data_IF_504511717897
#
_entry.id   IF_504511717897
#
_cell.length_a   1.000
_cell.length_b   1.000
_cell.length_c   1.000
_cell.angle_alpha   90.00
_cell.angle_beta   90.00
_cell.angle_gamma   90.00
#
_symmetry.space_group_name_H-M   'P 1'
#
loop_
_entity.id
_entity.type
_entity.pdbx_description
1 polymer ?
#
# COMPACT_ATOMS: atom_id res chain seq x y z
N UNK A 1 20.98 12.12 28.23
CA UNK A 1 20.79 11.44 27.37
C UNK A 1 19.77 10.85 27.38
N UNK A 2 18.61 10.94 27.18
CA UNK A 2 17.48 9.95 27.68
C UNK A 2 17.98 8.59 27.02
N UNK A 3 18.42 7.36 27.21
CA UNK A 3 18.26 6.27 26.86
C UNK A 3 16.45 6.02 26.22
N UNK A 4 16.91 6.08 24.90
CA UNK A 4 15.53 5.61 24.18
C UNK A 4 15.62 3.97 23.85
N UNK A 5 14.48 3.35 24.84
CA UNK A 5 15.20 1.91 24.59
C UNK A 5 13.52 1.92 23.64
N UNK A 6 13.83 0.39 22.68
CA UNK A 6 12.87 0.48 21.65
C UNK A 6 11.54 -0.20 22.65
N UNK A 7 10.12 -0.18 21.55
CA UNK A 7 9.26 -0.75 21.92
C UNK A 7 9.08 -2.26 21.85
N UNK A 8 8.18 -2.78 22.68
CA UNK A 8 8.13 -4.59 22.13
C UNK A 8 7.70 -4.95 20.53
N UNK A 9 6.85 -3.84 20.14
CA UNK A 9 6.45 -4.33 19.04
C UNK A 9 7.93 -4.14 18.06
N UNK A 10 8.75 -2.76 18.20
CA UNK A 10 10.25 -2.71 17.94
C UNK A 10 11.28 -3.77 17.42
N UNK A 11 10.95 -4.38 18.90
CA UNK A 11 11.51 -5.30 19.31
C UNK A 11 11.35 -7.04 18.45
N UNK A 12 9.78 -7.07 18.20
CA UNK A 12 9.16 -8.50 17.70
C UNK A 12 9.39 -7.89 16.42
N UNK A 13 9.60 -6.79 15.51
CA UNK A 13 9.54 -6.56 14.27
C UNK A 13 11.47 -6.95 13.74
N UNK A 14 11.96 -6.39 14.41
CA UNK A 14 13.54 -7.31 14.55
C UNK A 14 13.48 -8.36 14.32
N UNK A 15 12.75 -9.13 15.11
CA UNK A 15 12.71 -10.91 15.15
C UNK A 15 12.63 -11.32 13.46
N UNK A 16 11.45 -10.61 12.91
CA UNK A 16 10.84 -10.73 11.60
C UNK A 16 12.18 -11.10 11.00
N UNK A 17 13.06 -10.43 10.85
CA UNK A 17 14.66 -10.27 9.92
C UNK A 17 14.56 -10.30 8.54
N UNK A 18 13.74 -11.01 7.68
CA UNK A 18 13.89 -11.65 6.46
C UNK A 18 11.89 -11.37 5.71
N UNK A 19 11.92 -10.21 4.68
CA UNK A 19 10.70 -9.83 4.39
C UNK A 19 10.81 -9.51 2.96
N UNK A 20 9.61 -9.39 2.55
CA UNK A 20 9.43 -8.82 0.71
C UNK A 20 8.72 -7.66 1.30
N UNK A 21 9.27 -6.54 -0.05
CA UNK A 21 8.45 -5.39 0.33
C UNK A 21 7.79 -5.21 -1.49
N UNK A 22 6.47 -5.17 -1.61
CA UNK A 22 5.87 -5.22 -3.18
C UNK A 22 5.63 -3.85 -3.29
N UNK A 23 6.01 -3.02 -4.13
CA UNK A 23 5.71 -2.04 -5.48
C UNK A 23 4.85 -2.44 -6.23
N UNK A 24 3.65 -2.34 -6.14
CA UNK A 24 2.59 -2.51 -6.80
C UNK A 24 1.24 -1.26 -7.10
N UNK A 25 0.49 -1.27 -8.52
CA UNK A 25 -0.10 0.19 -8.46
C UNK A 25 -0.02 0.57 -10.17
N UNK A 26 -0.45 1.34 -9.80
CA UNK A 26 -1.00 2.31 -11.24
C UNK A 26 0.04 2.40 -12.30
N UNK A 27 1.46 2.68 -11.34
CA UNK A 27 2.85 2.83 -12.57
C UNK A 27 3.47 1.49 -13.29
N UNK A 28 2.58 0.15 -12.50
CA UNK A 28 3.01 -1.08 -13.38
C UNK A 28 2.64 -0.85 -15.06
N UNK A 29 1.64 0.11 -14.94
CA UNK A 29 0.90 -0.29 -16.26
C UNK A 29 1.75 0.73 -17.20
N UNK A 30 1.87 1.47 -16.68
CA UNK A 30 2.73 2.94 -18.08
C UNK A 30 4.11 1.99 -17.96
N UNK A 31 4.27 2.29 -19.31
CA UNK A 31 5.93 1.72 -20.21
C UNK A 31 6.72 2.99 -19.70
N UNK A 32 7.97 2.86 -19.22
CA UNK A 32 8.37 3.60 -19.12
C UNK A 32 9.34 4.64 -18.16
N UNK A 33 8.03 4.61 -17.02
CA UNK A 33 7.49 5.47 -16.02
C UNK A 33 8.98 5.32 -15.43
N UNK A 34 9.23 6.37 -14.54
CA UNK A 34 10.23 6.86 -13.44
C UNK A 34 9.54 7.15 -12.17
N UNK A 35 10.27 6.75 -11.08
CA UNK A 35 9.27 7.54 -9.54
C UNK A 35 9.06 9.00 -9.36
N UNK A 36 10.04 9.11 -9.93
CA UNK A 36 9.86 10.87 -10.20
C UNK A 36 9.09 11.49 -11.27
N UNK A 37 9.03 10.96 -11.89
CA UNK A 37 7.83 11.32 -13.27
C UNK A 37 6.40 12.07 -12.83
N UNK A 38 6.73 13.37 -12.83
CA UNK A 38 5.47 14.28 -12.83
C UNK A 38 3.96 13.98 -13.55
N UNK A 39 4.23 13.11 -14.34
CA UNK A 39 2.98 12.78 -15.58
C UNK A 39 1.63 12.43 -15.17
N UNK A 40 0.44 13.32 -14.91
CA UNK A 40 -0.50 13.03 -14.62
C UNK A 40 -0.68 11.25 -15.56
N UNK A 41 -1.20 10.40 -14.62
CA UNK A 41 -1.75 8.79 -15.37
C UNK A 41 -3.13 8.40 -15.11
N UNK A 42 -3.40 8.23 -16.03
CA UNK A 42 -4.89 8.19 -16.14
C UNK A 42 -5.56 6.64 -15.33
N UNK A 43 -5.98 6.90 -14.41
CA UNK A 43 -6.48 5.52 -13.49
C UNK A 43 -7.26 4.56 -14.70
N UNK A 44 -7.76 5.01 -15.60
CA UNK A 44 -8.77 4.14 -16.64
C UNK A 44 -7.62 3.08 -17.28
N UNK A 45 -6.42 3.21 -17.06
CA UNK A 45 -5.72 1.74 -17.59
C UNK A 45 -5.31 0.58 -16.60
N UNK A 46 -5.69 1.26 -15.43
CA UNK A 46 -5.71 0.17 -14.16
C UNK A 46 -6.83 -1.20 -14.23
N UNK A 47 -6.14 -2.68 -14.83
CA UNK A 47 -6.79 -3.56 -14.89
C UNK A 47 -5.90 -4.81 -14.58
N UNK A 48 -5.75 -4.79 -13.47
CA UNK A 48 -4.85 -6.25 -13.37
C UNK A 48 -5.49 -7.25 -13.21
N UNK A 49 -6.29 -7.91 -14.28
CA UNK A 49 -6.88 -8.99 -14.71
C UNK A 49 -6.40 -10.47 -14.23
N UNK A 50 -4.82 -10.26 -13.73
CA UNK A 50 -4.06 -11.38 -13.80
C UNK A 50 -3.38 -11.37 -12.07
N UNK A 51 -4.03 -10.25 -11.09
CA UNK A 51 -3.13 -10.29 -9.93
C UNK A 51 -3.65 -11.56 -9.01
N UNK A 52 -2.62 -12.09 -8.74
CA UNK A 52 -2.31 -13.15 -7.61
C UNK A 52 -1.28 -12.89 -6.89
N UNK A 53 -2.04 -12.53 -5.30
CA UNK A 53 -1.06 -12.01 -4.33
C UNK A 53 -0.75 -12.90 -3.85
N UNK A 54 -1.84 -14.58 -3.43
CA UNK A 54 -1.59 -15.70 -3.23
C UNK A 54 -0.41 -16.42 -3.85
N UNK A 55 -0.10 -16.16 -4.96
CA UNK A 55 1.32 -16.61 -5.58
C UNK A 55 2.43 -16.07 -5.54
N UNK A 56 2.23 -14.45 -4.73
CA UNK A 56 3.68 -13.99 -4.65
C UNK A 56 4.09 -14.30 -3.60
N UNK A 57 3.06 -14.43 -2.55
CA UNK A 57 3.58 -14.66 -1.25
C UNK A 57 3.48 -16.13 -0.58
N UNK A 58 3.00 -16.90 -1.40
CA UNK A 58 3.62 -18.31 -0.96
C UNK A 58 4.84 -18.42 -1.34
N UNK A 59 5.08 -18.33 -2.33
CA UNK A 59 7.21 -17.66 -3.03
C UNK A 59 7.74 -17.60 -1.79
N UNK A 60 7.33 -16.15 -1.53
CA UNK A 60 7.98 -15.61 -0.34
C UNK A 60 7.97 -16.37 0.60
N UNK A 61 7.11 -17.26 0.81
CA UNK A 61 7.12 -17.80 2.23
C UNK A 61 8.09 -19.15 2.49
N UNK A 62 8.00 -19.76 0.31
CA UNK A 62 8.93 -20.76 0.95
C UNK A 62 10.23 -20.42 0.78
N UNK A 63 10.47 -19.33 0.15
CA UNK A 63 11.85 -18.35 0.47
C UNK A 63 12.34 -17.99 2.02
N UNK A 64 11.65 -18.43 2.88
CA UNK A 64 12.14 -18.32 4.20
C UNK A 64 11.59 -16.73 4.78
N UNK A 65 10.98 -15.99 3.86
CA UNK A 65 10.35 -14.98 4.26
C UNK A 65 9.31 -15.00 5.73
N UNK A 66 9.19 -14.07 6.34
CA UNK A 66 8.26 -14.00 7.67
C UNK A 66 7.44 -12.83 7.16
N UNK A 67 7.61 -12.05 6.50
CA UNK A 67 6.73 -10.93 6.79
C UNK A 67 7.12 -9.87 5.11
N UNK A 68 5.49 -9.36 4.83
CA UNK A 68 5.58 -8.77 3.34
C UNK A 68 4.95 -7.37 3.82
N UNK A 69 5.53 -6.26 3.30
CA UNK A 69 4.78 -5.10 2.66
C UNK A 69 4.17 -4.79 1.60
N UNK A 70 3.04 -3.85 1.68
CA UNK A 70 2.46 -3.71 0.28
C UNK A 70 2.01 -2.29 -0.03
N UNK A 71 3.08 -1.53 -0.98
CA UNK A 71 2.22 -0.29 -1.16
C UNK A 71 1.28 0.33 -1.26
N UNK A 72 0.79 1.03 -0.31
CA UNK A 72 -0.94 1.08 -0.54
C UNK A 72 -1.09 2.28 -1.15
N UNK A 73 -0.61 3.17 -1.02
CA UNK A 73 -0.86 4.78 -2.07
C UNK A 73 1.62 4.58 -2.02
N UNK A 74 1.29 5.15 -3.24
CA UNK A 74 2.63 6.02 -3.31
C UNK A 74 2.83 7.07 -3.67
N UNK A 75 3.70 7.92 -4.14
CA UNK A 75 4.11 9.46 -4.62
C UNK A 75 3.35 10.01 -5.61
N UNK A 76 2.31 9.04 -6.44
CA UNK A 76 1.57 9.13 -7.65
C UNK A 76 0.50 9.59 -7.31
N UNK A 77 0.08 9.30 -6.00
CA UNK A 77 -1.43 9.53 -4.88
C UNK A 77 -2.07 8.30 -5.35
N UNK A 78 -2.34 7.28 -6.21
CA UNK A 78 -3.23 6.62 -6.57
C UNK A 78 -3.24 5.35 -5.31
N UNK A 79 -4.43 5.20 -4.91
CA UNK A 79 -4.84 4.53 -3.64
C UNK A 79 -5.42 3.13 -4.27
N UNK A 80 -4.56 2.25 -3.66
CA UNK A 80 -4.58 0.86 -3.98
C UNK A 80 -6.07 -0.16 -3.83
N UNK A 81 -6.85 1.04 -3.39
CA UNK A 81 -7.86 0.37 -2.04
C UNK A 81 -9.06 1.31 -2.59
N UNK A 82 -10.58 1.13 -2.56
CA UNK A 82 -11.46 2.25 -2.18
C UNK A 82 -11.84 2.66 -1.61
N UNK A 83 -10.74 3.39 -1.17
CA UNK A 83 -10.53 4.76 -0.62
C UNK A 83 -12.08 5.62 -0.34
N UNK A 84 -12.93 6.49 0.91
CA UNK A 84 -13.67 7.59 1.22
C UNK A 84 -13.01 8.47 0.61
N UNK A 85 -11.98 8.97 0.76
CA UNK A 85 -11.13 9.94 0.90
C UNK A 85 -10.34 10.50 -0.29
N UNK A 86 -10.97 10.79 -1.35
CA UNK A 86 -10.48 11.17 -2.84
C UNK A 86 -10.43 10.31 -4.48
N UNK A 87 -10.76 10.82 -4.80
CA UNK A 87 -11.25 10.02 -6.19
C UNK A 87 -10.56 8.76 -6.90
N UNK A 88 -8.79 9.17 -6.45
CA UNK A 88 -7.60 8.62 -7.66
C UNK A 88 -7.58 7.27 -7.25
N UNK A 89 -8.40 6.44 -7.03
CA UNK A 89 -8.21 5.05 -6.79
C UNK A 89 -8.75 3.95 -7.53
N UNK A 90 -9.01 2.58 -7.17
CA UNK A 90 -8.96 1.07 -7.73
C UNK A 90 -10.20 1.36 -7.74
N UNK A 91 -11.60 2.52 -6.98
CA UNK A 91 -12.89 2.42 -7.13
C UNK A 91 -13.35 2.64 -8.35
N UNK A 92 -12.55 4.06 -9.23
CA UNK A 92 -12.89 4.80 -10.01
C UNK A 92 -12.02 3.97 -11.10
N UNK A 93 -11.38 2.83 -11.32
CA UNK A 93 -11.08 1.98 -12.66
C UNK A 93 -11.67 1.05 -12.64
N UNK A 94 -12.11 0.51 -14.24
CA UNK A 94 -12.31 -0.58 -15.17
C UNK A 94 -11.97 -2.18 -14.06
N UNK A 95 -11.11 -2.12 -13.33
CA UNK A 95 -10.98 -3.76 -12.60
C UNK A 95 -11.72 -4.16 -11.71
N UNK A 96 -12.66 -5.03 -11.47
CA UNK A 96 -13.63 -5.75 -11.05
C UNK A 96 -14.84 -4.74 -11.14
N UNK A 97 -14.79 -3.64 -12.28
CA UNK A 97 -16.19 -2.83 -12.00
C UNK A 97 -16.31 -1.73 -11.06
N UNK A 98 -14.77 -1.12 -10.34
CA UNK A 98 -14.72 -0.63 -9.06
C UNK A 98 -14.73 -1.10 -7.91
N UNK A 99 -15.00 -2.40 -7.95
CA UNK A 99 -14.62 -3.28 -6.83
C UNK A 99 -13.72 -3.75 -6.04
N UNK A 100 -12.58 -3.45 -7.09
CA UNK A 100 -11.31 -4.07 -6.53
C UNK A 100 -10.61 -3.78 -5.04
N UNK A 101 -9.80 -4.13 -4.85
CA UNK A 101 -8.97 -3.61 -3.62
C UNK A 101 -7.96 -4.97 -3.46
N UNK A 102 -6.60 -4.17 -4.28
CA UNK A 102 -5.53 -4.72 -3.81
C UNK A 102 -5.03 -5.00 -2.39
N UNK A 103 -4.54 -3.70 -1.67
CA UNK A 103 -4.78 -4.10 -0.10
C UNK A 103 -5.36 -5.54 0.52
N UNK A 104 -6.71 -5.56 0.53
CA UNK A 104 -7.53 -6.62 0.54
C UNK A 104 -6.93 -7.89 0.23
N UNK A 105 -6.96 -8.08 -0.92
CA UNK A 105 -6.16 -9.57 -2.37
C UNK A 105 -4.96 -10.19 -1.20
N UNK A 106 -3.97 -8.63 -0.81
CA UNK A 106 -2.92 -8.38 -0.57
C UNK A 106 -2.59 -9.24 0.76
N UNK A 107 -3.41 -8.89 1.48
CA UNK A 107 -3.41 -8.91 3.24
C UNK A 107 -4.34 -10.05 3.72
N UNK A 108 -5.33 -10.37 2.50
CA UNK A 108 -6.00 -11.72 2.97
C UNK A 108 -4.52 -12.69 2.75
N UNK A 109 -4.16 -13.03 1.82
CA UNK A 109 -2.77 -13.72 1.07
C UNK A 109 -1.67 -13.84 2.19
N UNK A 110 -1.33 -13.02 2.67
CA UNK A 110 -0.83 -13.04 3.65
C UNK A 110 -0.73 -13.58 4.70
N UNK A 111 -2.16 -13.51 5.44
CA UNK A 111 -2.94 -14.48 6.41
C UNK A 111 -3.01 -15.65 5.93
N UNK A 112 -3.33 -16.33 4.82
CA UNK A 112 -3.66 -17.21 4.40
C UNK A 112 -1.97 -18.19 4.24
N UNK A 113 -0.83 -17.32 4.14
CA UNK A 113 0.01 -18.57 4.43
C UNK A 113 0.97 -18.00 5.42
N UNK A 114 -0.02 -17.71 6.50
CA UNK A 114 0.68 -17.42 7.93
C UNK A 114 2.07 -16.46 7.93
N UNK A 115 2.33 -15.37 7.42
CA UNK A 115 2.85 -13.86 6.98
C UNK A 115 2.56 -13.14 7.64
N UNK A 116 3.41 -11.98 8.38
CA UNK A 116 2.97 -10.68 8.53
C UNK A 116 3.27 -9.77 8.06
N UNK A 117 2.06 -8.94 7.84
CA UNK A 117 1.85 -7.50 7.13
C UNK A 117 1.86 -6.57 7.61
N UNK A 118 2.77 -6.04 6.65
CA UNK A 118 3.06 -3.98 6.81
C UNK A 118 2.58 -3.48 5.64
N UNK A 119 1.92 -2.53 5.38
CA UNK A 119 1.36 -1.58 4.60
C UNK A 119 2.32 0.06 4.59
N UNK A 120 2.49 -0.02 3.43
CA UNK A 120 3.45 0.76 3.12
C UNK A 120 2.45 2.33 2.71
N UNK A 121 2.49 3.41 3.08
CA UNK A 121 1.83 4.33 2.53
C UNK A 121 2.42 5.77 2.76
N UNK A 122 2.41 6.71 1.54
CA UNK A 122 3.32 7.97 1.31
C UNK A 122 2.44 9.03 1.52
N UNK A 123 2.99 9.81 2.65
CA UNK A 123 2.36 11.17 3.22
C UNK A 123 2.23 11.93 2.00
N UNK A 124 3.67 11.74 1.10
CA UNK A 124 4.14 12.79 -0.04
C UNK A 124 3.10 12.49 -1.03
N UNK A 125 2.52 13.60 -1.72
CA UNK A 125 1.71 13.40 -2.81
C UNK A 125 2.05 14.45 -3.90
N UNK A 126 2.15 14.07 -5.20
CA UNK A 126 2.58 15.15 -6.27
C UNK A 126 0.88 15.33 -7.16
N UNK A 127 0.36 14.82 -7.01
CA UNK A 127 -1.14 15.06 -7.71
C UNK A 127 -1.94 15.81 -6.81
N UNK A 128 -2.01 16.85 -6.20
CA UNK A 128 -2.70 17.72 -5.25
C UNK A 128 -4.05 17.88 -6.09
N UNK A 129 -4.67 17.31 -7.07
CA UNK A 129 -5.95 17.11 -7.80
C UNK A 129 -7.01 16.00 -6.67
N UNK A 130 -6.27 14.80 -6.12
CA UNK A 130 -6.81 13.63 -5.18
C UNK A 130 -6.91 14.42 -4.51
N UNK A 131 -7.07 15.68 -3.71
CA UNK A 131 -7.92 16.23 -2.05
C UNK A 131 -7.58 17.61 -2.67
N UNK A 132 -8.03 18.31 -3.49
CA UNK A 132 -8.27 19.65 -3.99
C UNK A 132 -9.80 19.94 -3.17
N UNK A 133 -10.34 19.21 -2.75
CA UNK A 133 -11.75 19.45 -2.00
C UNK A 133 -11.51 19.60 -0.50
N UNK A 134 -10.73 18.96 -0.34
CA UNK A 134 -10.21 18.35 1.21
C UNK A 134 -9.08 19.23 2.04
N UNK A 135 -8.80 19.51 3.01
CA UNK A 135 -7.89 19.69 3.73
C UNK A 135 -7.13 18.42 3.47
N UNK A 136 -5.35 18.45 3.54
CA UNK A 136 -4.73 17.99 3.51
C UNK A 136 -4.24 16.65 4.79
N UNK A 137 -4.41 17.37 5.72
CA UNK A 137 -4.68 16.39 7.05
C UNK A 137 -5.96 15.72 7.12
N UNK A 138 -7.15 16.14 6.66
CA UNK A 138 -8.07 15.71 6.78
C UNK A 138 -8.37 14.13 6.25
N UNK A 139 -7.64 14.46 4.66
CA UNK A 139 -7.46 13.54 3.44
C UNK A 139 -6.42 12.51 4.35
N UNK A 140 -5.31 12.72 4.60
CA UNK A 140 -4.17 11.87 5.40
C UNK A 140 -4.79 11.09 6.35
N UNK A 141 -5.10 11.68 7.09
CA UNK A 141 -5.85 11.08 8.94
C UNK A 141 -6.91 10.33 8.61
N UNK A 142 -7.81 10.02 7.38
CA UNK A 142 -8.86 9.67 6.85
C UNK A 142 -8.06 8.10 6.25
N UNK A 143 -7.46 8.50 5.10
CA UNK A 143 -7.04 7.48 4.20
C UNK A 143 -6.14 6.23 5.50
N UNK A 144 -5.08 7.13 6.25
CA UNK A 144 -4.45 6.14 7.41
C UNK A 144 -5.11 5.30 8.01
N UNK A 145 -6.60 6.29 8.71
CA UNK A 145 -7.59 5.16 9.52
C UNK A 145 -8.23 4.30 9.05
N UNK A 146 -8.90 4.16 7.94
CA UNK A 146 -8.91 3.35 6.70
C UNK A 146 -8.17 1.96 6.67
N UNK A 147 -7.26 2.26 6.40
CA UNK A 147 -5.83 1.46 6.14
C UNK A 147 -5.39 0.41 7.64
N UNK A 148 -5.52 1.19 8.70
CA UNK A 148 -5.49 0.62 10.10
C UNK A 148 -6.33 0.26 11.12
N UNK A 149 -7.79 -0.01 10.12
CA UNK A 149 -9.01 0.14 10.81
C UNK A 149 -9.83 -0.90 10.16
N UNK A 150 -9.61 -0.92 8.66
CA UNK A 150 -10.06 -2.01 7.57
C UNK A 150 -9.47 -3.12 7.46
N UNK A 151 -7.96 -3.24 7.66
CA UNK A 151 -7.06 -4.26 7.67
C UNK A 151 -6.35 -4.84 8.38
N UNK A 152 -6.12 -6.19 8.46
CA UNK A 152 -5.86 -6.91 10.13
C UNK A 152 -4.24 -6.84 10.03
N UNK A 153 -3.37 -5.80 10.04
CA UNK A 153 -2.29 -5.32 9.78
C UNK A 153 -1.47 -5.38 10.96
N UNK A 154 -0.67 -5.97 11.06
CA UNK A 154 0.80 -6.68 11.86
C UNK A 154 1.44 -5.65 12.40
N UNK A 155 1.72 -4.81 11.58
CA UNK A 155 2.35 -3.89 11.41
C UNK A 155 2.17 -2.97 10.58
N UNK A 156 1.72 -1.03 10.62
CA UNK A 156 1.88 -0.51 9.90
C UNK A 156 3.43 0.46 10.06
N UNK A 157 3.48 0.47 8.78
CA UNK A 157 5.11 1.32 8.32
C UNK A 157 4.54 2.68 6.97
N UNK A 158 4.37 3.93 8.05
CA UNK A 158 4.48 4.90 7.36
C UNK A 158 5.90 5.65 6.73
N UNK A 159 6.34 5.66 5.80
CA UNK A 159 7.44 6.31 5.40
C UNK A 159 7.46 7.42 4.61
N UNK A 160 7.94 8.99 5.30
CA UNK A 160 8.21 9.71 4.65
C UNK A 160 8.95 9.90 3.84
N UNK A 161 9.19 9.88 2.21
CA UNK A 161 10.91 10.06 1.83
C UNK A 161 10.65 11.98 1.96
N UNK A 162 11.51 12.17 2.92
CA UNK A 162 12.06 13.78 2.13
C UNK A 162 11.89 14.07 1.03
#
# INVERSE_FOLDING_TARGET
MTNCKPSKQQLAFLDWEFGAFFHFGLRAFYKGYRDWDTRDMDASVFNPEKLDCASWLRTCKAAGMTYAIMTCKHLDGFANWPTAYGDYSVKNTPWKNGKGDVVREFTDACREVGMKVGLYYSPAQRDQSAFDKMDYDDYFIGQITELLTGYDVSFPECHAST
#
